data_IF_240362253605
#
_entry.id   IF_240362253605
#
_cell.length_a   1.000
_cell.length_b   1.000
_cell.length_c   1.000
_cell.angle_alpha   90.00
_cell.angle_beta   90.00
_cell.angle_gamma   90.00
#
_symmetry.space_group_name_H-M   'P 1'
#
loop_
_entity.id
_entity.type
_entity.pdbx_description
1 polymer ?
#
# COMPACT_ATOMS: atom_id res chain seq x y z
N UNK A 1 -20.07 -21.27 5.12
CA UNK A 1 -19.46 -20.11 5.65
C UNK A 1 -19.44 -18.99 4.80
N UNK A 2 -19.90 -18.12 5.11
CA UNK A 2 -19.24 -17.29 3.74
C UNK A 2 -17.80 -16.21 4.35
N UNK A 3 -16.98 -16.20 3.43
CA UNK A 3 -15.42 -15.79 3.61
C UNK A 3 -15.67 -14.42 4.26
N UNK A 4 -15.40 -14.23 5.10
CA UNK A 4 -15.13 -12.77 5.51
C UNK A 4 -14.49 -11.64 4.45
N UNK A 5 -15.00 -10.53 4.52
CA UNK A 5 -14.65 -9.28 3.84
C UNK A 5 -13.10 -9.25 4.43
N UNK A 6 -12.48 -8.20 3.42
CA UNK A 6 -10.88 -7.76 4.14
C UNK A 6 -10.90 -6.91 4.95
N UNK A 7 -11.88 -6.34 4.69
CA UNK A 7 -12.51 -4.66 6.28
C UNK A 7 -12.24 -5.68 7.10
N UNK A 8 -13.52 -6.65 7.43
CA UNK A 8 -13.85 -7.57 8.89
C UNK A 8 -12.63 -8.43 8.86
N UNK A 9 -11.69 -8.75 8.20
CA UNK A 9 -10.18 -9.87 8.57
C UNK A 9 -9.33 -8.68 9.41
N UNK A 10 -9.31 -7.22 8.43
CA UNK A 10 -8.56 -6.29 9.22
C UNK A 10 -8.91 -5.97 10.85
N UNK A 11 -10.28 -5.39 10.47
CA UNK A 11 -10.94 -5.42 12.10
C UNK A 11 -10.95 -5.91 13.20
N UNK A 12 -10.90 -7.47 12.70
CA UNK A 12 -10.00 -8.49 13.58
C UNK A 12 -9.17 -8.75 14.17
N UNK A 13 -7.90 -7.49 13.57
CA UNK A 13 -6.52 -7.86 14.51
C UNK A 13 -6.34 -6.71 14.81
N UNK A 14 -5.33 -6.67 16.42
CA UNK A 14 -5.36 -6.58 17.33
C UNK A 14 -3.98 -6.04 17.50
N UNK A 15 -2.70 -6.54 16.05
CA UNK A 15 -1.41 -5.58 16.33
C UNK A 15 -0.85 -5.19 14.92
N UNK A 16 -0.57 -3.85 14.69
CA UNK A 16 -0.24 -3.64 13.64
C UNK A 16 1.20 -4.51 12.62
N UNK A 17 1.60 -5.29 13.34
CA UNK A 17 2.16 -6.87 12.71
C UNK A 17 1.03 -7.62 12.37
N UNK A 18 -0.12 -7.96 12.56
CA UNK A 18 -1.06 -8.71 11.83
C UNK A 18 -1.70 -8.06 10.68
N UNK A 19 -1.59 -5.97 10.67
CA UNK A 19 -1.84 -5.83 9.42
C UNK A 19 -0.83 -5.98 8.53
N UNK A 20 0.18 -5.47 8.64
CA UNK A 20 1.16 -6.35 7.44
C UNK A 20 1.29 -7.24 6.85
N UNK A 21 0.91 -8.40 8.04
CA UNK A 21 1.37 -9.72 7.38
C UNK A 21 -0.12 -9.81 6.43
N UNK A 22 -1.63 -9.77 6.51
CA UNK A 22 -2.58 -9.58 6.20
C UNK A 22 -2.14 -8.90 4.63
N UNK A 23 -1.81 -7.93 4.58
CA UNK A 23 -1.29 -6.82 3.46
C UNK A 23 -0.61 -6.99 2.96
N UNK A 24 0.05 -8.49 3.03
CA UNK A 24 1.69 -8.52 2.26
C UNK A 24 2.42 -7.83 2.59
N UNK A 25 3.15 -6.77 3.01
CA UNK A 25 3.47 -5.55 3.08
C UNK A 25 4.68 -6.10 4.01
N UNK A 26 5.90 -5.89 3.44
CA UNK A 26 6.95 -5.89 4.17
C UNK A 26 7.56 -5.10 5.07
N UNK A 27 8.00 -5.21 6.38
CA UNK A 27 8.03 -4.20 7.22
C UNK A 27 9.41 -4.62 8.19
N UNK A 28 10.19 -4.01 8.84
CA UNK A 28 11.03 -4.27 9.87
C UNK A 28 10.36 -4.66 11.17
N UNK A 29 10.25 -5.43 11.76
CA UNK A 29 9.98 -5.73 12.96
C UNK A 29 10.38 -4.62 14.63
N UNK A 30 11.73 -4.54 14.19
CA UNK A 30 12.27 -3.19 15.35
C UNK A 30 11.94 -1.72 15.01
N UNK A 31 11.45 -1.70 13.56
CA UNK A 31 10.88 -0.41 13.41
C UNK A 31 9.73 -0.24 14.00
N UNK A 32 8.84 -1.20 13.35
CA UNK A 32 7.30 -1.10 13.95
C UNK A 32 6.95 -1.14 15.06
N UNK A 33 7.89 -2.54 16.00
CA UNK A 33 7.91 -2.45 17.12
C UNK A 33 7.43 -0.70 17.92
N UNK A 34 8.69 0.15 17.83
CA UNK A 34 9.23 1.53 18.44
C UNK A 34 7.65 2.30 18.07
N UNK A 35 7.06 2.26 17.08
CA UNK A 35 6.10 3.05 16.17
C UNK A 35 4.85 2.43 15.76
N UNK A 36 4.33 1.33 16.20
CA UNK A 36 2.92 0.52 16.12
C UNK A 36 2.05 1.42 15.94
N UNK A 37 1.80 2.06 17.44
CA UNK A 37 0.62 2.76 17.72
C UNK A 37 0.55 4.14 16.38
N UNK A 38 1.65 4.64 15.91
CA UNK A 38 1.77 5.84 15.27
C UNK A 38 1.40 5.79 13.78
N UNK A 39 1.92 4.01 13.28
CA UNK A 39 1.66 3.55 12.28
C UNK A 39 -0.19 3.58 11.77
N UNK A 40 -0.73 2.67 13.04
CA UNK A 40 -2.02 2.65 12.62
C UNK A 40 -2.75 3.60 12.85
N UNK A 41 -2.06 4.67 13.88
CA UNK A 41 -2.72 5.99 13.68
C UNK A 41 -3.03 7.02 12.45
N UNK A 42 -1.91 6.78 11.21
CA UNK A 42 -1.38 7.48 10.11
C UNK A 42 -2.31 6.98 9.37
N UNK A 43 -2.14 5.10 9.59
CA UNK A 43 -3.26 4.14 8.27
C UNK A 43 -4.39 4.99 9.08
N UNK A 44 -5.35 5.07 9.49
CA UNK A 44 -6.45 5.10 10.01
C UNK A 44 -6.68 6.73 9.62
N UNK A 45 -6.02 7.71 9.40
CA UNK A 45 -5.82 9.39 9.09
C UNK A 45 -6.08 8.98 7.27
N UNK A 46 -4.94 8.40 6.54
CA UNK A 46 -5.09 7.87 5.53
C UNK A 46 -6.70 7.05 4.68
N UNK A 47 -6.80 6.62 5.93
CA UNK A 47 -8.61 6.09 5.23
C UNK A 47 -9.42 6.78 5.58
N UNK A 48 -9.77 7.69 6.46
CA UNK A 48 -10.41 8.69 7.00
C UNK A 48 -10.88 9.57 5.86
N UNK A 49 -9.90 10.26 4.73
CA UNK A 49 -9.62 11.16 4.05
C UNK A 49 -10.57 10.40 2.96
N UNK A 50 -11.83 10.94 2.28
CA UNK A 50 -13.12 10.46 1.76
C UNK A 50 -12.94 9.41 0.24
N UNK A 51 -13.18 8.50 0.18
CA UNK A 51 -12.57 7.25 -0.47
C UNK A 51 -12.64 7.70 -1.94
N UNK A 52 -12.03 8.12 -2.73
CA UNK A 52 -11.53 7.46 -4.30
C UNK A 52 -12.23 6.63 -4.78
N UNK A 53 -12.63 5.77 -4.23
CA UNK A 53 -13.01 4.14 -4.63
C UNK A 53 -13.80 3.17 -3.93
N UNK A 54 -13.37 1.98 -3.69
CA UNK A 54 -14.25 1.08 -3.18
C UNK A 54 -13.96 0.79 -2.19
N UNK A 55 -14.73 1.03 -1.00
CA UNK A 55 -14.43 0.49 0.84
C UNK A 55 -13.80 -0.79 1.02
N UNK A 56 -14.25 -1.74 0.13
CA UNK A 56 -12.97 -3.23 0.47
C UNK A 56 -11.63 -3.23 -0.87
N UNK A 57 -11.21 -2.31 -1.10
CA UNK A 57 -10.35 -2.15 -1.75
C UNK A 57 -8.57 -2.92 -1.12
N UNK A 58 -8.24 -3.62 -1.06
CA UNK A 58 -7.17 -4.44 -0.63
C UNK A 58 -5.43 -3.23 -1.19
N UNK A 59 -5.76 -3.08 -2.19
CA UNK A 59 -4.93 -2.36 -2.80
C UNK A 59 -4.74 -0.74 -1.70
N UNK A 60 -6.10 -0.14 -1.80
CA UNK A 60 -6.09 1.16 -1.07
C UNK A 60 -5.43 0.48 0.68
N UNK A 61 -5.77 0.01 0.94
CA UNK A 61 -5.58 -0.66 2.37
C UNK A 61 -3.95 -0.75 2.73
N UNK A 62 -3.88 -1.83 1.51
CA UNK A 62 -2.17 -1.63 1.50
C UNK A 62 -1.42 -0.45 1.15
N UNK A 63 -2.15 0.34 0.28
CA UNK A 63 -1.35 1.78 -0.22
C UNK A 63 -1.00 2.33 1.47
N UNK A 64 -2.33 3.19 2.13
CA UNK A 64 -2.17 3.41 3.04
C UNK A 64 -1.40 2.78 4.41
N UNK A 65 -1.18 1.68 4.40
CA UNK A 65 -0.23 1.20 5.35
C UNK A 65 0.99 1.15 4.71
N UNK A 66 1.62 1.18 3.43
CA UNK A 66 2.90 1.51 3.33
C UNK A 66 3.14 3.11 3.15
N UNK A 67 2.17 3.66 3.01
CA UNK A 67 2.62 5.36 3.07
C UNK A 67 2.74 5.97 4.46
N UNK A 68 2.14 5.29 5.53
CA UNK A 68 2.19 5.29 7.14
C UNK A 68 3.80 5.34 7.67
N UNK A 69 3.82 3.63 6.90
CA UNK A 69 4.79 3.40 7.38
C UNK A 69 6.15 4.12 6.63
N UNK A 70 6.46 4.14 5.18
CA UNK A 70 7.30 5.39 4.77
C UNK A 70 7.42 6.34 5.63
N UNK A 71 6.03 7.15 5.66
CA UNK A 71 6.15 8.63 6.67
C UNK A 71 7.19 8.65 7.88
N UNK A 72 6.92 7.41 8.87
CA UNK A 72 7.21 7.06 10.30
C UNK A 72 8.59 6.38 10.00
N UNK A 73 9.03 5.69 9.20
CA UNK A 73 10.58 5.39 9.33
C UNK A 73 11.75 6.28 8.41
N UNK A 74 10.94 7.90 8.33
CA UNK A 74 12.00 8.53 7.59
C UNK A 74 12.52 7.78 6.42
N UNK A 75 12.30 7.10 5.81
CA UNK A 75 12.54 6.61 4.31
C UNK A 75 11.74 7.26 3.52
N UNK A 76 12.27 8.10 2.82
CA UNK A 76 11.15 8.97 1.70
C UNK A 76 11.01 7.72 0.88
N UNK A 77 9.40 8.51 0.65
CA UNK A 77 8.36 7.03 0.25
C UNK A 77 8.77 6.78 -1.53
N UNK A 78 9.73 7.29 -1.90
CA UNK A 78 10.53 7.17 -3.41
C UNK A 78 11.65 6.10 -3.23
N UNK A 79 12.28 6.08 -2.11
CA UNK A 79 13.35 4.94 -2.04
C UNK A 79 12.98 3.84 -0.80
N UNK A 80 11.60 3.88 -0.06
CA UNK A 80 11.02 2.77 -0.15
C UNK A 80 10.80 1.80 -1.32
N UNK A 81 11.13 0.24 -1.52
CA UNK A 81 10.86 -0.28 -1.83
C UNK A 81 9.23 -0.94 -1.85
N UNK A 82 8.90 -0.33 -1.01
CA UNK A 82 7.58 -0.72 -0.07
C UNK A 82 6.66 -0.24 -1.73
N UNK A 83 6.76 0.79 -2.41
CA UNK A 83 6.12 1.51 -3.85
C UNK A 83 6.15 0.41 -5.29
N UNK A 84 6.92 -0.42 -4.99
CA UNK A 84 7.35 -1.69 -6.30
C UNK A 84 6.20 -1.51 -6.77
N UNK A 85 5.16 -1.89 -5.68
CA UNK A 85 3.69 -2.99 -5.85
C UNK A 85 3.01 -1.78 -6.19
N UNK A 86 2.91 -0.21 -5.64
CA UNK A 86 2.19 0.69 -6.49
C UNK A 86 2.39 0.60 -7.99
N UNK A 87 3.16 0.35 -9.10
CA UNK A 87 2.65 -0.13 -10.67
C UNK A 87 2.54 -1.30 -10.89
N UNK A 88 1.17 -1.91 -10.53
CA UNK A 88 0.24 -2.03 -11.90
C UNK A 88 -0.65 -0.75 -12.38
N UNK A 89 -0.41 0.22 -12.92
CA UNK A 89 -1.09 0.87 -13.89
C UNK A 89 -2.27 -0.21 -14.16
N UNK A 90 -3.56 -0.07 -13.74
CA UNK A 90 -4.47 -0.25 -14.41
C UNK A 90 -4.00 0.73 -16.04
N UNK A 91 -3.76 -0.50 -16.43
CA UNK A 91 -3.76 0.20 -18.45
C UNK A 91 -4.84 0.28 -18.87
N UNK A 92 -6.00 1.00 -19.02
CA UNK A 92 -6.86 1.08 -20.02
C UNK A 92 -5.68 0.83 -21.37
N UNK A 93 -5.98 -0.13 -21.95
CA UNK A 93 -5.52 -0.49 -23.41
C UNK A 93 -4.87 0.87 -24.20
N UNK A 94 -3.97 1.11 -24.63
CA UNK A 94 -3.23 2.19 -25.18
C UNK A 94 -1.61 2.03 -25.36
N UNK A 95 -1.90 1.14 -27.01
CA UNK A 95 -0.40 1.21 -27.90
C UNK A 95 0.07 2.21 -27.82
N UNK A 96 1.38 2.03 -28.17
CA UNK A 96 2.45 2.99 -29.04
C UNK A 96 3.76 3.00 -28.31
N UNK A 97 4.50 2.41 -27.85
CA UNK A 97 6.42 2.72 -28.25
C UNK A 97 6.66 2.18 -29.40
N UNK A 98 6.72 3.47 -30.13
CA UNK A 98 7.50 3.41 -31.40
C UNK A 98 9.05 3.54 -31.14
N UNK A 99 9.88 2.63 -31.49
CA UNK A 99 11.17 2.67 -31.22
C UNK A 99 11.85 3.65 -32.10
N UNK A 100 12.73 4.52 -32.09
CA UNK A 100 13.37 5.72 -32.90
C UNK A 100 14.64 4.57 -33.58
N UNK A 101 14.17 3.81 -34.27
CA UNK A 101 15.56 3.01 -34.99
C UNK A 101 15.26 3.61 -36.73
N UNK A 102 14.17 4.30 -36.85
CA UNK A 102 13.80 4.74 -38.52
C UNK A 102 14.73 5.68 -39.16
N UNK A 103 16.26 6.35 -37.90
CA UNK A 103 16.71 7.23 -38.48
C UNK A 103 17.81 6.83 -39.21
N UNK A 104 17.61 6.43 -40.43
CA UNK A 104 18.90 5.88 -41.12
C UNK A 104 18.05 5.29 -42.56
N UNK A 105 18.06 5.84 -44.02
CA UNK A 105 19.41 6.28 -44.78
C UNK A 105 18.45 7.64 -45.44
#
# INVERSE_FOLDING_TARGET
MSQPTLSQRLAGLSSAEEFFQELEVPFEPKVLNSRRLHVLQRYHDLLAEPPCGAPDDRERHRAALAQAYAELSGIEPREAKLFKVFKQPKTPAGRGFVGLSTLTK
#
